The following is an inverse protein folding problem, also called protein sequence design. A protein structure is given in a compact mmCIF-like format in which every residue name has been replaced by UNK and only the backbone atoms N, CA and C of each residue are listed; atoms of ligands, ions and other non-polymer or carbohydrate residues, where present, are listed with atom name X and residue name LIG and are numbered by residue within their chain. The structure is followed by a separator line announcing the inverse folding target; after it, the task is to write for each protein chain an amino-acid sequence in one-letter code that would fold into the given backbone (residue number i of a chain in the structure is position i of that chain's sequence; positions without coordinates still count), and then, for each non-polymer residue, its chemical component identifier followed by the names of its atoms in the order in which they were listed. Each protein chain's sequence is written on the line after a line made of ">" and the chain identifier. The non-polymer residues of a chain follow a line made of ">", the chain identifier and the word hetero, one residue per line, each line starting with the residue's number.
data_IF_133412940422
#
_entry.id   IF_133412940422
#
_cell.length_a   1.000
_cell.length_b   1.000
_cell.length_c   1.000
_cell.angle_alpha   90.00
_cell.angle_beta   90.00
_cell.angle_gamma   90.00
#
_symmetry.space_group_name_H-M   'P 1'
#
loop_
_entity.id
_entity.type
_entity.pdbx_description
1 polymer ?
#
# COMPACT_ATOMS: atom_id res chain seq x y z
N UNK A 1 77.45 12.65 58.98
CA UNK A 1 78.50 12.44 58.21
C UNK A 1 77.40 12.94 56.71
N UNK A 2 77.95 13.95 55.80
CA UNK A 2 78.07 14.35 54.01
C UNK A 2 76.86 13.66 53.32
N UNK A 3 76.04 14.31 53.08
CA UNK A 3 76.11 15.24 51.79
C UNK A 3 74.65 16.07 51.44
N UNK A 4 75.10 17.55 50.93
CA UNK A 4 73.91 18.15 50.47
C UNK A 4 73.57 17.97 49.06
N UNK A 5 72.56 18.61 48.62
CA UNK A 5 72.51 18.95 47.11
C UNK A 5 71.51 18.38 46.40
N UNK A 6 70.72 18.75 45.94
CA UNK A 6 70.12 20.05 45.16
C UNK A 6 68.91 20.42 44.34
N UNK A 7 68.17 20.95 44.60
CA UNK A 7 67.18 21.74 43.22
C UNK A 7 66.93 20.74 42.05
N UNK A 8 65.65 20.50 41.81
CA UNK A 8 65.10 20.85 40.30
C UNK A 8 64.15 20.59 40.64
N UNK A 9 63.39 21.89 40.18
CA UNK A 9 62.41 22.10 39.15
C UNK A 9 60.82 21.23 39.26
N UNK A 10 60.07 21.82 39.43
CA UNK A 10 59.78 23.41 38.11
C UNK A 10 58.83 22.55 37.23
N UNK A 11 57.84 22.41 37.11
CA UNK A 11 56.68 21.83 35.93
C UNK A 11 56.44 19.88 35.88
N UNK A 12 54.97 20.43 36.65
CA UNK A 12 54.35 19.24 36.00
C UNK A 12 52.59 19.95 36.57
N UNK A 13 52.07 21.10 36.67
CA UNK A 13 50.88 21.73 36.56
C UNK A 13 50.84 21.59 34.80
N UNK A 14 50.07 20.76 34.08
CA UNK A 14 49.66 20.49 32.57
C UNK A 14 49.31 18.77 32.38
N UNK A 15 48.46 18.47 32.79
CA UNK A 15 47.71 17.11 32.34
C UNK A 15 46.03 17.41 32.40
N UNK A 16 45.40 17.59 32.84
CA UNK A 16 44.48 17.51 32.79
C UNK A 16 43.66 18.03 32.12
N UNK A 17 43.94 18.29 30.82
CA UNK A 17 43.38 18.82 29.47
C UNK A 17 44.15 17.66 28.24
N UNK A 18 43.49 16.44 28.34
CA UNK A 18 43.41 15.39 27.18
C UNK A 18 42.91 14.14 27.65
N UNK A 19 41.39 13.95 28.27
CA UNK A 19 40.76 12.92 28.08
C UNK A 19 39.53 13.58 27.59
N UNK A 20 39.30 14.11 26.84
CA UNK A 20 37.92 14.24 25.98
C UNK A 20 37.88 12.74 25.50
N UNK A 21 37.44 11.84 25.85
CA UNK A 21 37.02 10.46 25.33
C UNK A 21 36.26 10.99 24.09
N UNK A 22 36.94 10.66 22.86
CA UNK A 22 36.12 11.11 21.55
C UNK A 22 34.46 9.71 22.04
N UNK A 23 33.71 11.05 22.59
CA UNK A 23 32.27 10.33 22.48
C UNK A 23 30.95 10.32 21.27
N UNK A 24 32.13 10.56 20.24
CA UNK A 24 31.54 10.63 18.89
C UNK A 24 32.00 8.65 19.44
N UNK A 25 29.90 8.34 18.87
CA UNK A 25 29.61 7.18 18.58
C UNK A 25 29.05 7.33 17.21
N UNK A 26 30.28 7.84 16.72
CA UNK A 26 30.36 7.17 15.22
C UNK A 26 31.01 5.88 15.12
N UNK A 27 30.14 4.83 15.37
CA UNK A 27 30.42 3.25 14.84
C UNK A 27 29.74 3.73 14.01
N UNK A 28 30.54 3.16 12.79
CA UNK A 28 29.77 2.98 11.25
C UNK A 28 29.58 1.80 11.50
N UNK A 29 28.32 1.38 11.50
CA UNK A 29 27.35 0.40 11.33
C UNK A 29 28.23 -0.50 10.49
N UNK A 30 29.25 -1.76 11.01
CA UNK A 30 29.40 -2.68 10.03
C UNK A 30 28.53 -3.62 9.36
N UNK A 31 28.40 -2.95 8.28
CA UNK A 31 26.71 -3.05 7.22
C UNK A 31 27.02 -5.09 7.17
N UNK A 32 28.61 -5.51 6.96
CA UNK A 32 28.58 -6.30 6.80
C UNK A 32 28.05 -7.62 8.14
N UNK A 33 27.63 -7.17 9.55
CA UNK A 33 26.98 -8.02 10.25
C UNK A 33 25.71 -8.32 10.60
N UNK A 34 24.60 -7.32 9.54
CA UNK A 34 23.52 -7.72 9.77
C UNK A 34 22.72 -8.12 8.49
N UNK A 35 22.47 -9.67 8.66
CA UNK A 35 22.17 -10.21 8.12
C UNK A 35 20.75 -9.60 6.73
N UNK A 36 20.95 -9.56 6.06
CA UNK A 36 19.38 -9.43 5.31
C UNK A 36 17.87 -9.99 5.57
N UNK A 37 16.96 -9.36 5.57
CA UNK A 37 16.03 -9.50 6.23
C UNK A 37 14.46 -10.18 4.78
N UNK A 38 14.49 -11.10 4.55
CA UNK A 38 13.36 -11.56 3.66
C UNK A 38 12.20 -11.51 4.45
N UNK A 39 10.96 -10.20 4.40
CA UNK A 39 9.91 -10.24 5.00
C UNK A 39 8.98 -10.04 3.96
N UNK A 40 7.41 -10.44 5.19
CA UNK A 40 6.27 -10.23 4.21
C UNK A 40 5.78 -8.91 4.16
N UNK A 41 5.89 -8.96 2.89
CA UNK A 41 4.59 -7.75 3.28
C UNK A 41 3.07 -8.20 3.77
N UNK A 42 2.61 -7.71 4.68
CA UNK A 42 1.27 -7.82 5.16
C UNK A 42 0.36 -6.46 5.57
N UNK A 43 0.66 -5.55 4.75
CA UNK A 43 -0.42 -4.69 4.59
C UNK A 43 -1.10 -4.24 4.02
N UNK A 44 -1.65 -5.63 2.58
CA UNK A 44 -3.19 -5.33 2.28
C UNK A 44 -3.22 -6.72 2.49
N UNK A 45 -4.70 -6.88 3.04
CA UNK A 45 -5.23 -8.10 3.61
C UNK A 45 -6.61 -8.73 3.65
N UNK A 46 -7.35 -7.82 2.32
CA UNK A 46 -8.43 -8.35 2.00
C UNK A 46 -8.51 -8.21 0.38
N UNK A 47 -9.98 -8.67 -0.06
CA UNK A 47 -10.74 -8.44 -1.55
C UNK A 47 -11.87 -9.03 -1.51
N UNK A 48 -12.26 -8.55 -2.74
CA UNK A 48 -13.55 -8.88 -3.20
C UNK A 48 -14.09 -10.36 -3.71
N UNK A 49 -15.45 -10.79 -3.16
CA UNK A 49 -15.92 -12.07 -3.54
C UNK A 49 -15.45 -13.06 -5.09
N UNK A 50 -15.63 -11.72 -6.09
CA UNK A 50 -15.56 -12.44 -7.33
C UNK A 50 -14.14 -12.18 -7.69
N UNK A 51 -12.83 -11.65 -6.97
CA UNK A 51 -11.21 -11.84 -7.17
C UNK A 51 -11.05 -13.51 -7.48
N UNK A 52 -10.22 -13.49 -8.69
CA UNK A 52 -10.23 -14.68 -9.56
C UNK A 52 -8.23 -15.74 -8.17
N UNK A 53 -7.81 -14.39 -8.16
CA UNK A 53 -6.46 -14.67 -7.68
C UNK A 53 -6.02 -13.49 -6.87
N UNK A 54 -5.17 -13.37 -5.82
CA UNK A 54 -4.60 -12.51 -4.86
C UNK A 54 -3.37 -12.80 -4.70
N UNK A 55 -2.67 -11.63 -4.94
CA UNK A 55 -1.51 -11.34 -4.74
C UNK A 55 -0.34 -11.04 -3.44
N UNK A 56 0.38 -11.91 -2.84
CA UNK A 56 1.38 -11.56 -1.90
C UNK A 56 2.67 -11.14 -2.10
N UNK A 57 3.44 -9.94 -1.62
CA UNK A 57 4.24 -9.57 -1.90
C UNK A 57 5.30 -9.91 -0.56
N UNK A 58 6.85 -10.22 -0.88
CA UNK A 58 7.81 -10.66 0.00
C UNK A 58 8.71 -10.15 -0.66
N UNK A 59 9.69 -9.17 0.04
CA UNK A 59 10.95 -8.00 -0.05
C UNK A 59 11.90 -8.24 0.95
N UNK A 60 12.91 -7.66 0.61
CA UNK A 60 14.23 -7.41 1.51
C UNK A 60 14.06 -6.05 1.93
N UNK A 61 13.46 -6.07 3.23
CA UNK A 61 12.98 -4.87 4.39
C UNK A 61 13.92 -3.94 4.19
N UNK A 62 15.68 -4.30 4.15
CA UNK A 62 16.68 -3.12 4.63
C UNK A 62 17.82 -3.23 3.33
N UNK A 63 17.53 -3.29 2.26
CA UNK A 63 18.25 -3.44 0.98
C UNK A 63 18.30 -1.83 0.88
N UNK A 64 19.36 -1.35 0.88
CA UNK A 64 20.27 -0.27 0.68
C UNK A 64 20.43 0.08 -0.23
N UNK A 65 20.41 1.02 -1.14
CA UNK A 65 21.22 1.19 -2.50
C UNK A 65 22.51 1.30 -2.52
N UNK A 66 22.84 0.17 -3.04
CA UNK A 66 24.41 -0.42 -2.92
C UNK A 66 25.06 -1.09 -2.33
N UNK A 67 23.92 -1.81 -1.51
CA UNK A 67 24.27 -3.29 -1.39
C UNK A 67 23.76 -4.20 -2.18
N UNK A 68 24.63 -5.67 -2.03
CA UNK A 68 24.18 -6.45 -3.05
C UNK A 68 23.66 -7.41 -2.59
N UNK A 69 22.73 -8.17 -3.03
CA UNK A 69 21.83 -8.94 -3.11
C UNK A 69 22.17 -10.81 -3.53
N UNK A 70 21.49 -11.55 -2.26
CA UNK A 70 22.51 -12.97 -2.07
C UNK A 70 22.49 -13.35 -3.98
N UNK A 71 23.46 -14.00 -4.04
CA UNK A 71 23.92 -14.85 -5.55
C UNK A 71 23.92 -16.03 -5.80
N UNK A 72 23.09 -16.62 -4.31
CA UNK A 72 23.07 -18.16 -4.08
C UNK A 72 21.17 -18.15 -4.32
N UNK A 73 20.78 -19.28 -4.64
CA UNK A 73 19.83 -19.79 -4.57
C UNK A 73 19.21 -19.93 -2.85
N UNK A 74 18.41 -19.29 -2.67
CA UNK A 74 17.56 -19.61 -1.39
C UNK A 74 15.85 -20.81 -1.38
N UNK A 75 15.87 -21.26 -0.23
CA UNK A 75 14.54 -22.30 -0.64
C UNK A 75 13.84 -21.29 0.72
N UNK A 76 12.56 -21.30 0.36
CA UNK A 76 11.48 -20.41 1.48
C UNK A 76 10.21 -21.58 1.27
N UNK A 77 9.94 -22.02 2.73
CA UNK A 77 8.57 -23.25 2.56
C UNK A 77 7.22 -22.29 3.29
N UNK A 78 6.54 -22.68 2.71
CA UNK A 78 4.91 -21.95 2.93
C UNK A 78 4.13 -22.86 3.70
N UNK A 79 2.99 -22.43 3.91
CA UNK A 79 1.94 -23.54 4.35
C UNK A 79 0.91 -22.50 4.30
N UNK A 80 -0.41 -23.35 3.49
CA UNK A 80 -1.65 -22.07 3.90
C UNK A 80 -2.86 -22.92 4.92
N UNK A 81 -2.94 -22.32 5.54
CA UNK A 81 -3.79 -22.76 7.06
C UNK A 81 -4.86 -21.83 6.98
N UNK A 82 -5.68 -22.43 8.04
CA UNK A 82 -7.17 -21.73 8.53
C UNK A 82 -7.66 -20.96 7.34
N UNK A 83 -8.17 -22.30 6.50
CA UNK A 83 -9.06 -21.92 5.26
C UNK A 83 -10.61 -22.12 5.81
N UNK A 84 -11.40 -21.50 5.13
CA UNK A 84 -12.56 -21.70 5.92
C UNK A 84 -13.68 -21.35 4.58
N UNK A 85 -14.86 -21.83 5.33
CA UNK A 85 -15.49 -20.80 3.82
C UNK A 85 -16.15 -21.75 2.67
N UNK A 86 -15.76 -20.88 1.28
CA UNK A 86 -15.68 -21.15 0.13
C UNK A 86 -13.95 -21.05 -0.42
N UNK A 87 -13.12 -21.47 0.84
CA UNK A 87 -11.75 -21.40 0.70
C UNK A 87 -11.84 -22.81 0.70
N UNK A 88 -11.62 -23.89 1.52
CA UNK A 88 -11.70 -24.71 1.48
C UNK A 88 -11.81 -25.81 -0.03
N UNK A 89 -10.35 -26.21 -0.21
CA UNK A 89 -9.61 -26.78 -0.90
C UNK A 89 -9.93 -26.08 -2.50
N UNK A 90 -10.30 -24.83 -2.33
CA UNK A 90 -10.05 -23.90 -3.68
C UNK A 90 -8.69 -23.29 -3.69
N UNK A 91 -8.24 -22.55 -2.54
CA UNK A 91 -6.83 -21.88 -2.49
C UNK A 91 -5.54 -22.89 -2.80
N UNK A 92 -4.90 -22.22 -3.77
CA UNK A 92 -3.52 -22.83 -3.98
C UNK A 92 -2.54 -21.62 -4.29
N UNK A 93 -1.40 -22.22 -4.40
CA UNK A 93 -0.16 -20.85 -5.17
C UNK A 93 -0.32 -21.10 -6.64
N UNK A 94 -0.96 -20.30 -7.39
CA UNK A 94 -0.83 -20.66 -8.86
C UNK A 94 0.87 -20.23 -9.53
N UNK A 95 1.26 -19.17 -9.10
CA UNK A 95 2.25 -18.62 -9.61
C UNK A 95 3.04 -17.87 -8.78
N UNK A 96 4.49 -18.10 -8.98
CA UNK A 96 5.28 -17.03 -7.77
C UNK A 96 5.97 -16.33 -9.04
N UNK A 97 6.22 -14.69 -8.86
CA UNK A 97 6.18 -13.48 -9.89
C UNK A 97 7.10 -12.90 -9.48
N UNK A 98 8.16 -12.21 -10.03
CA UNK A 98 9.05 -11.18 -9.56
C UNK A 98 8.99 -9.81 -10.73
N UNK A 99 9.25 -8.81 -10.81
CA UNK A 99 9.57 -7.91 -11.73
C UNK A 99 11.04 -7.46 -11.85
N UNK A 100 11.14 -7.66 -12.97
CA UNK A 100 12.69 -7.08 -13.37
C UNK A 100 13.45 -5.89 -14.15
N UNK A 101 13.15 -5.10 -14.11
CA UNK A 101 13.79 -3.47 -14.74
C UNK A 101 15.01 -3.75 -15.60
N UNK A 102 14.48 -3.61 -16.79
CA UNK A 102 15.97 -3.51 -17.86
C UNK A 102 15.41 -2.22 -18.74
N UNK A 103 16.52 -1.37 -19.40
CA UNK A 103 16.47 -0.19 -20.46
C UNK A 103 14.93 0.16 -19.92
N UNK A 104 14.91 0.80 -19.17
CA UNK A 104 13.74 1.33 -18.46
C UNK A 104 12.33 1.06 -18.61
N UNK A 105 12.14 -0.50 -18.82
CA UNK A 105 11.28 -1.12 -19.17
C UNK A 105 10.74 -2.32 -17.68
N UNK A 106 9.85 -2.68 -17.21
CA UNK A 106 9.45 -3.26 -16.23
C UNK A 106 9.44 -5.02 -17.40
N UNK A 107 9.67 -6.23 -16.45
CA UNK A 107 9.34 -7.62 -16.74
C UNK A 107 9.09 -8.45 -15.96
N UNK A 108 7.32 -8.96 -16.42
CA UNK A 108 7.54 -10.22 -15.12
C UNK A 108 8.40 -11.12 -15.37
N UNK A 109 8.70 -11.96 -14.60
CA UNK A 109 9.37 -13.27 -14.68
C UNK A 109 9.26 -14.49 -13.53
N UNK A 110 8.75 -16.07 -13.55
CA UNK A 110 8.32 -16.48 -12.90
C UNK A 110 9.66 -17.22 -11.55
N UNK A 111 9.39 -17.44 -10.94
CA UNK A 111 10.56 -18.45 -9.82
C UNK A 111 9.47 -19.95 -9.57
N UNK A 112 10.58 -20.88 -9.88
CA UNK A 112 10.04 -22.04 -9.21
C UNK A 112 9.11 -22.42 -8.03
N UNK A 113 8.24 -23.20 -7.79
CA UNK A 113 7.72 -23.27 -6.53
C UNK A 113 7.65 -25.03 -6.76
N UNK A 114 7.21 -25.65 -5.62
CA UNK A 114 6.32 -27.05 -5.32
C UNK A 114 5.41 -27.28 -4.48
N UNK A 115 4.60 -27.56 -5.27
CA UNK A 115 3.20 -27.66 -4.06
C UNK A 115 3.20 -29.60 -3.62
N UNK A 116 2.63 -29.69 -2.29
CA UNK A 116 2.04 -31.02 -1.86
C UNK A 116 0.79 -31.48 -2.86
N UNK A 117 -0.18 -32.54 -2.76
CA UNK A 117 -0.65 -33.05 -3.24
C UNK A 117 -2.12 -32.47 -3.01
N UNK A 118 -2.06 -31.82 -1.62
CA UNK A 118 -3.24 -30.94 -1.27
C UNK A 118 -3.11 -29.38 -1.57
N UNK A 119 -2.02 -29.36 -2.19
CA UNK A 119 -1.62 -27.73 -2.60
C UNK A 119 -1.29 -27.12 -1.46
N UNK A 120 -1.78 -27.15 0.13
CA UNK A 120 -1.55 -26.53 0.85
C UNK A 120 -0.12 -26.29 1.44
N UNK A 121 0.65 -26.35 1.29
CA UNK A 121 2.24 -26.41 1.51
C UNK A 121 3.17 -26.59 0.35
N UNK A 122 3.98 -26.45 0.41
CA UNK A 122 5.59 -26.42 -0.53
C UNK A 122 6.32 -25.09 -0.08
N UNK A 123 7.58 -25.32 -1.06
CA UNK A 123 8.29 -24.41 -1.17
C UNK A 123 8.74 -23.63 -2.52
N UNK A 124 9.32 -22.52 -2.19
CA UNK A 124 9.71 -21.31 -3.23
C UNK A 124 11.26 -21.49 -3.46
N UNK A 125 11.43 -21.42 -4.51
CA UNK A 125 13.15 -21.45 -5.16
C UNK A 125 13.25 -20.07 -5.63
N UNK A 126 13.96 -19.16 -4.69
CA UNK A 126 14.23 -17.82 -4.81
C UNK A 126 16.13 -18.10 -5.51
N UNK A 127 16.16 -18.35 -6.95
CA UNK A 127 16.86 -19.03 -7.92
C UNK A 127 17.64 -16.93 -8.54
N UNK A 128 18.96 -16.92 -8.20
CA UNK A 128 19.64 -15.62 -8.83
C UNK A 128 19.06 -15.35 -10.78
N UNK A 129 18.84 -14.46 -10.88
CA UNK A 129 18.11 -13.85 -12.17
C UNK A 129 19.63 -13.56 -13.05
N UNK A 130 19.58 -14.15 -14.16
CA UNK A 130 20.48 -14.26 -15.30
C UNK A 130 21.18 -12.46 -15.11
N UNK A 131 20.28 -11.64 -15.71
CA UNK A 131 20.49 -10.19 -15.75
C UNK A 131 20.53 -9.53 -14.76
N UNK A 132 20.52 -9.52 -12.95
CA UNK A 132 20.71 -8.93 -12.06
C UNK A 132 22.04 -9.89 -11.37
N UNK A 133 22.31 -11.24 -12.00
CA UNK A 133 23.12 -11.58 -11.26
C UNK A 133 22.67 -12.11 -10.07
N UNK A 134 21.97 -11.67 -8.92
CA UNK A 134 21.65 -11.70 -7.51
C UNK A 134 19.93 -12.26 -7.51
N UNK A 135 19.60 -12.62 -6.58
CA UNK A 135 17.75 -13.11 -6.10
C UNK A 135 17.58 -11.85 -6.70
N UNK A 136 16.09 -11.73 -6.91
CA UNK A 136 15.14 -10.36 -6.71
C UNK A 136 15.25 -9.70 -5.35
N UNK A 137 14.70 -8.86 -5.97
CA UNK A 137 14.44 -7.41 -4.08
C UNK A 137 13.08 -7.98 -4.13
N UNK A 138 12.68 -7.94 -4.53
CA UNK A 138 10.74 -8.38 -4.27
C UNK A 138 10.21 -9.69 -5.28
N UNK A 139 9.53 -10.30 -4.56
CA UNK A 139 8.60 -11.48 -5.68
C UNK A 139 7.28 -11.46 -4.69
N UNK A 140 6.16 -12.41 -5.42
CA UNK A 140 4.58 -12.01 -5.13
C UNK A 140 4.39 -13.65 -5.36
N UNK A 141 3.70 -13.96 -4.68
CA UNK A 141 3.20 -14.71 -4.22
C UNK A 141 1.38 -15.32 -4.79
N UNK A 142 1.18 -15.58 -5.89
CA UNK A 142 -0.33 -15.61 -6.27
C UNK A 142 -0.96 -17.02 -5.96
N UNK A 143 -2.07 -16.89 -5.34
CA UNK A 143 -3.29 -17.85 -5.13
C UNK A 143 -4.16 -17.52 -5.83
N UNK A 144 -4.65 -19.13 -6.28
CA UNK A 144 -6.17 -18.69 -7.14
C UNK A 144 -7.26 -18.91 -5.80
N UNK A 145 -8.15 -18.43 -6.18
CA UNK A 145 -9.21 -18.04 -5.00
C UNK A 145 -10.86 -18.36 -6.42
N UNK A 146 -11.42 -18.91 -5.30
CA UNK A 146 -13.06 -19.44 -5.89
C UNK A 146 -13.70 -18.33 -6.91
N UNK A 147 -13.23 -17.34 -7.18
CA UNK A 147 -13.17 -16.28 -8.21
C UNK A 147 -15.50 -16.37 -8.65
N UNK A 148 -15.99 -16.30 -7.40
CA UNK A 148 -17.60 -16.40 -7.98
C UNK A 148 -18.18 -15.11 -6.78
N UNK A 149 -19.52 -14.71 -7.12
CA UNK A 149 -19.83 -13.41 -6.48
C UNK A 149 -20.47 -14.13 -4.79
N UNK A 150 -20.32 -15.48 -4.66
CA UNK A 150 -20.71 -15.89 -3.21
C UNK A 150 -19.63 -16.49 -2.41
N UNK A 151 -18.97 -16.01 -3.16
CA UNK A 151 -17.28 -16.46 -1.99
C UNK A 151 -17.67 -16.29 -0.82
N UNK A 152 -17.05 -16.70 0.37
CA UNK A 152 -17.12 -16.18 1.70
C UNK A 152 -15.60 -16.84 2.16
N UNK A 153 -15.27 -16.52 3.56
CA UNK A 153 -14.29 -17.15 4.56
C UNK A 153 -13.32 -16.09 3.86
N UNK A 154 -12.09 -17.11 4.62
CA UNK A 154 -10.56 -16.96 4.19
C UNK A 154 -9.60 -17.39 4.39
N UNK A 155 -8.14 -17.22 4.38
CA UNK A 155 -6.90 -18.21 4.65
C UNK A 155 -5.55 -17.64 5.15
N UNK A 156 -4.73 -18.41 5.58
CA UNK A 156 -4.00 -18.21 6.24
C UNK A 156 -2.53 -18.45 5.52
N UNK A 157 -1.62 -17.58 5.12
CA UNK A 157 -0.34 -18.03 4.79
C UNK A 157 0.71 -17.94 5.68
N UNK A 158 1.48 -18.80 5.94
CA UNK A 158 2.12 -18.86 6.84
C UNK A 158 3.91 -19.25 5.98
N UNK A 159 5.12 -18.26 6.48
CA UNK A 159 6.44 -18.73 6.04
C UNK A 159 7.11 -19.03 6.66
N UNK A 160 7.23 -20.53 7.04
CA UNK A 160 7.86 -20.68 8.10
C UNK A 160 9.74 -21.36 8.47
N UNK A 161 10.29 -21.48 7.35
CA UNK A 161 11.70 -22.03 6.99
C UNK A 161 12.35 -21.20 5.64
N UNK A 162 13.55 -20.74 6.14
CA UNK A 162 14.48 -20.28 5.04
C UNK A 162 16.17 -21.07 5.05
N UNK A 163 16.14 -21.95 3.69
CA UNK A 163 17.03 -22.13 3.70
C UNK A 163 18.11 -21.58 2.71
N UNK A 164 19.24 -21.28 2.84
CA UNK A 164 20.46 -20.55 2.78
C UNK A 164 22.11 -20.75 2.77
N UNK A 165 22.87 -20.37 2.20
CA UNK A 165 24.11 -20.92 2.22
C UNK A 165 24.51 -19.06 2.76
N UNK A 166 24.10 -17.87 2.47
CA UNK A 166 24.33 -16.37 2.87
C UNK A 166 23.67 -16.25 4.24
N UNK A 167 23.79 -14.68 4.71
CA UNK A 167 23.93 -14.35 5.58
C UNK A 167 22.23 -13.80 5.59
N UNK A 168 21.05 -14.89 5.33
CA UNK A 168 19.50 -14.24 4.76
C UNK A 168 18.66 -14.89 6.23
N UNK A 169 18.10 -14.25 6.57
CA UNK A 169 16.94 -14.07 7.65
C UNK A 169 15.72 -14.18 7.23
N UNK A 170 14.65 -15.05 8.05
CA UNK A 170 13.55 -14.48 7.39
C UNK A 170 12.80 -13.84 8.51
N UNK A 171 12.45 -12.89 7.70
CA UNK A 171 11.99 -11.60 8.87
C UNK A 171 10.81 -11.60 9.73
N UNK A 172 9.82 -10.64 10.39
CA UNK A 172 8.72 -10.40 10.96
C UNK A 172 8.14 -9.74 10.33
N UNK A 173 6.59 -9.49 9.78
CA UNK A 173 5.65 -10.47 9.81
C UNK A 173 6.08 -12.17 9.34
N UNK A 174 5.49 -12.96 9.50
CA UNK A 174 5.89 -14.46 8.43
C UNK A 174 4.71 -15.27 7.98
N UNK A 175 3.49 -14.47 8.78
CA UNK A 175 1.63 -15.32 8.38
C UNK A 175 0.86 -13.86 8.18
N UNK A 176 0.15 -14.11 6.88
CA UNK A 176 -0.93 -13.01 6.13
C UNK A 176 -1.94 -13.71 6.15
N UNK A 177 -2.88 -13.22 6.76
CA UNK A 177 -4.25 -13.82 6.43
C UNK A 177 -5.33 -12.54 5.91
N UNK A 178 -5.67 -13.61 4.70
CA UNK A 178 -6.36 -13.31 3.73
C UNK A 178 -7.80 -13.12 4.12
N UNK A 179 -8.88 -12.10 3.90
CA UNK A 179 -10.46 -12.32 4.04
C UNK A 179 -11.26 -11.78 3.50
N UNK A 180 -12.19 -12.09 2.23
CA UNK A 180 -13.55 -11.87 1.65
C UNK A 180 -13.75 -10.80 2.45
N UNK A 181 -14.29 -9.83 2.04
CA UNK A 181 -15.04 -8.58 2.20
C UNK A 181 -16.48 -8.91 2.11
N UNK A 182 -16.96 -9.25 3.22
CA UNK A 182 -18.68 -9.22 3.21
C UNK A 182 -18.88 -7.88 4.01
N UNK A 183 -18.79 -7.03 3.07
CA UNK A 183 -19.36 -5.53 3.61
C UNK A 183 -20.40 -5.08 2.96
N UNK A 184 -21.57 -4.67 3.00
CA UNK A 184 -22.44 -4.26 2.19
C UNK A 184 -22.42 -3.18 0.89
N UNK A 185 -20.91 -2.49 0.99
CA UNK A 185 -20.27 -1.33 0.18
C UNK A 185 -19.74 -2.02 -0.61
N UNK A 186 -18.76 -3.39 -0.96
CA UNK A 186 -17.40 -3.52 -1.60
C UNK A 186 -17.64 -3.30 -2.66
N UNK A 187 -16.49 -2.84 -3.69
CA UNK A 187 -16.46 -3.22 -5.21
C UNK A 187 -16.34 -2.19 -5.43
N UNK A 188 -16.46 -1.76 -6.83
CA UNK A 188 -16.34 -0.56 -7.74
C UNK A 188 -18.29 -0.23 -7.99
N UNK A 189 -18.33 0.77 -7.86
CA UNK A 189 -19.31 1.71 -8.38
C UNK A 189 -19.12 2.86 -8.99
N UNK A 190 -20.04 2.60 -9.91
CA UNK A 190 -20.25 4.16 -11.20
C UNK A 190 -21.25 4.97 -10.73
N UNK A 191 -20.92 6.50 -10.84
CA UNK A 191 -21.48 7.74 -10.50
C UNK A 191 -21.66 8.16 -12.06
N UNK A 192 -22.86 8.66 -13.09
CA UNK A 192 -22.81 9.27 -13.70
C UNK A 192 -23.61 10.59 -13.04
N UNK A 193 -22.39 11.71 -13.72
CA UNK A 193 -22.84 13.33 -13.21
C UNK A 193 -23.71 13.84 -14.56
N UNK A 194 -24.62 13.73 -14.56
CA UNK A 194 -25.09 13.99 -16.11
C UNK A 194 -25.53 15.75 -16.34
N UNK A 195 -25.18 16.42 -15.39
CA UNK A 195 -25.70 17.67 -15.12
C UNK A 195 -24.77 18.78 -14.19
N UNK A 196 -24.53 20.27 -14.64
CA UNK A 196 -23.79 21.19 -14.11
C UNK A 196 -23.98 21.25 -12.58
N UNK A 197 -25.67 20.88 -12.26
CA UNK A 197 -25.99 20.77 -11.17
C UNK A 197 -25.56 19.67 -10.04
N UNK A 198 -25.51 19.07 -10.36
CA UNK A 198 -25.17 17.29 -9.82
C UNK A 198 -23.49 17.41 -9.47
N UNK A 199 -22.96 18.05 -10.69
CA UNK A 199 -21.17 18.89 -10.08
C UNK A 199 -20.88 19.57 -9.43
N UNK A 200 -21.47 20.60 -9.20
CA UNK A 200 -21.57 21.50 -8.42
C UNK A 200 -22.00 21.05 -6.75
N UNK A 201 -22.99 20.00 -6.57
CA UNK A 201 -23.25 19.33 -5.75
C UNK A 201 -22.02 18.36 -5.00
N UNK A 202 -21.56 18.01 -5.99
CA UNK A 202 -20.21 17.16 -5.92
C UNK A 202 -19.07 17.51 -5.06
N UNK A 203 -18.42 18.79 -6.20
CA UNK A 203 -17.52 19.49 -5.82
C UNK A 203 -17.57 20.63 -4.10
N UNK A 204 -18.93 20.61 -3.71
CA UNK A 204 -19.79 21.34 -2.25
C UNK A 204 -19.30 20.52 -1.43
N UNK A 205 -18.94 19.40 -1.61
CA UNK A 205 -18.46 18.13 -0.67
C UNK A 205 -16.82 18.02 -0.61
N UNK A 206 -16.60 17.63 -2.23
CA UNK A 206 -15.19 16.94 -1.92
C UNK A 206 -14.20 18.20 -2.64
N UNK A 207 -14.76 18.84 -3.46
CA UNK A 207 -13.90 20.29 -3.26
C UNK A 207 -13.19 20.87 -2.31
N UNK A 208 -13.76 21.06 -0.99
CA UNK A 208 -12.34 21.47 0.14
C UNK A 208 -11.58 20.71 0.12
N UNK A 209 -11.58 19.64 0.12
CA UNK A 209 -10.82 18.48 0.29
C UNK A 209 -9.36 18.28 -0.96
N UNK A 210 -9.90 18.57 -2.15
CA UNK A 210 -9.31 18.63 -3.03
C UNK A 210 -9.15 19.52 -4.15
N UNK A 211 -8.48 20.59 -3.98
CA UNK A 211 -8.39 21.92 -4.58
C UNK A 211 -8.00 21.62 -5.90
N UNK A 212 -8.02 20.97 -6.42
CA UNK A 212 -7.84 20.13 -7.99
C UNK A 212 -9.08 20.15 -8.57
N UNK A 213 -10.05 19.53 -7.69
CA UNK A 213 -11.11 19.25 -8.07
C UNK A 213 -12.46 20.62 -7.87
N UNK A 214 -12.13 21.75 -7.06
CA UNK A 214 -12.59 23.05 -6.79
C UNK A 214 -12.37 23.72 -7.90
N UNK A 215 -11.67 24.01 -8.57
CA UNK A 215 -10.97 24.24 -9.82
C UNK A 215 -11.75 24.26 -10.93
N UNK A 216 -11.90 23.07 -10.92
CA UNK A 216 -12.57 22.26 -12.83
C UNK A 216 -14.19 22.70 -13.00
N UNK A 217 -14.44 23.06 -13.56
CA UNK A 217 -16.36 23.46 -14.42
C UNK A 217 -16.47 21.97 -15.10
N UNK A 218 -18.09 21.53 -15.10
CA UNK A 218 -19.12 20.82 -15.43
C UNK A 218 -18.12 20.26 -17.42
N UNK A 219 -17.73 21.25 -17.79
CA UNK A 219 -16.84 20.83 -18.82
C UNK A 219 -15.90 20.30 -18.97
N UNK A 220 -15.07 20.22 -17.84
CA UNK A 220 -13.88 19.96 -17.93
C UNK A 220 -13.80 17.97 -17.06
N UNK A 221 -15.02 17.65 -16.95
CA UNK A 221 -15.43 16.26 -16.57
C UNK A 221 -15.62 15.43 -17.82
N UNK A 222 -15.41 14.25 -17.94
CA UNK A 222 -16.90 13.61 -18.62
C UNK A 222 -17.71 12.78 -18.04
N UNK A 223 -18.07 13.15 -16.86
CA UNK A 223 -19.16 12.66 -16.08
C UNK A 223 -18.72 11.70 -15.19
N UNK A 224 -17.99 10.72 -15.25
CA UNK A 224 -17.66 9.90 -14.80
C UNK A 224 -17.11 9.82 -13.40
N UNK A 225 -17.70 8.79 -12.62
CA UNK A 225 -16.73 9.29 -11.07
C UNK A 225 -16.69 7.51 -10.33
N UNK A 226 -15.55 6.96 -10.24
CA UNK A 226 -15.74 5.54 -9.71
C UNK A 226 -15.80 5.62 -8.69
N UNK A 227 -16.93 4.85 -7.47
CA UNK A 227 -16.29 4.59 -5.61
C UNK A 227 -15.63 3.33 -5.80
N UNK A 228 -14.40 3.34 -5.38
CA UNK A 228 -14.42 2.13 -5.13
C UNK A 228 -13.82 1.44 -4.00
N UNK A 229 -14.53 0.27 -3.00
CA UNK A 229 -14.59 0.32 -1.74
C UNK A 229 -13.55 -1.45 -1.60
N UNK A 230 -12.53 -1.54 -1.27
CA UNK A 230 -11.86 -1.62 -0.96
C UNK A 230 -11.35 -2.51 0.65
N UNK A 231 -10.03 -2.94 0.87
CA UNK A 231 -9.65 -3.08 2.30
C UNK A 231 -9.41 -1.96 3.24
N UNK A 232 -9.73 -1.57 4.05
CA UNK A 232 -9.58 -0.34 5.06
C UNK A 232 -9.55 1.14 3.95
N UNK A 233 -9.77 0.81 3.03
CA UNK A 233 -9.29 1.91 2.25
C UNK A 233 -10.56 2.19 0.85
N UNK A 234 -11.20 3.08 0.83
CA UNK A 234 -11.86 3.70 -0.50
C UNK A 234 -11.33 4.84 -1.08
N UNK A 235 -11.62 5.14 -2.66
CA UNK A 235 -11.31 5.53 -3.77
C UNK A 235 -12.34 5.84 -4.05
N UNK A 236 -12.63 7.54 -4.54
CA UNK A 236 -13.68 8.37 -5.47
C UNK A 236 -12.52 8.24 -6.70
N UNK A 237 -12.86 8.11 -7.78
CA UNK A 237 -11.62 8.09 -9.09
C UNK A 237 -12.75 9.00 -9.93
N UNK A 238 -12.32 10.41 -10.18
CA UNK A 238 -13.26 11.50 -10.93
C UNK A 238 -12.38 11.47 -12.11
N UNK A 239 -13.19 11.20 -13.39
CA UNK A 239 -12.35 10.97 -14.59
C UNK A 239 -12.61 12.77 -15.40
N UNK A 240 -11.66 13.29 -16.24
CA UNK A 240 -11.17 14.52 -16.71
C UNK A 240 -11.49 14.11 -18.37
N UNK A 241 -12.08 15.27 -18.53
CA UNK A 241 -12.26 15.49 -19.80
C UNK A 241 -11.05 15.44 -20.81
N UNK A 242 -9.43 16.16 -20.45
CA UNK A 242 -8.28 16.43 -20.79
C UNK A 242 -8.29 15.17 -20.78
N UNK A 243 -7.17 14.66 -21.52
CA UNK A 243 -6.13 12.80 -21.92
C UNK A 243 -4.59 13.33 -21.69
N UNK A 244 -4.26 12.68 -21.67
CA UNK A 244 -2.67 12.38 -21.06
C UNK A 244 -2.10 11.04 -22.35
N UNK A 245 -0.97 11.53 -22.91
CA UNK A 245 -0.27 9.83 -23.35
C UNK A 245 0.20 8.94 -21.97
N UNK A 246 -0.40 8.15 -21.79
CA UNK A 246 0.37 7.09 -21.04
C UNK A 246 1.52 5.98 -21.60
N UNK A 247 2.60 6.15 -20.96
CA UNK A 247 3.15 5.05 -21.60
C UNK A 247 3.70 3.70 -20.84
N UNK A 248 3.31 2.39 -21.15
CA UNK A 248 3.77 1.21 -20.26
C UNK A 248 4.29 0.57 -20.70
N UNK A 249 5.36 0.14 -19.87
CA UNK A 249 6.12 -1.24 -20.49
C UNK A 249 6.15 -2.40 -20.16
N UNK A 250 5.00 -2.96 -20.49
CA UNK A 250 4.91 -4.31 -20.21
C UNK A 250 5.57 -5.68 -20.53
N UNK A 251 6.30 -6.66 -19.97
CA UNK A 251 7.22 -7.83 -20.92
C UNK A 251 8.20 -7.30 -21.83
N UNK A 252 8.65 -5.72 -21.86
CA UNK A 252 9.55 -5.02 -22.78
C UNK A 252 8.96 -5.01 -23.81
N UNK A 253 7.43 -4.48 -23.89
CA UNK A 253 6.55 -4.21 -25.43
C UNK A 253 6.19 -2.93 -24.82
N UNK A 254 6.99 -1.42 -25.24
CA UNK A 254 6.05 -0.37 -25.06
C UNK A 254 4.82 -0.39 -25.74
N UNK A 255 3.63 0.33 -24.92
CA UNK A 255 2.48 0.73 -26.02
C UNK A 255 2.43 1.98 -25.28
N UNK A 256 1.80 2.98 -26.26
CA UNK A 256 1.74 4.62 -25.63
C UNK A 256 -0.01 4.50 -25.96
N UNK A 257 -0.59 4.43 -24.88
CA UNK A 257 -1.62 4.82 -24.67
C UNK A 257 -2.58 6.20 -24.73
N UNK A 258 -3.65 6.59 -25.35
CA UNK A 258 -4.23 8.10 -24.42
C UNK A 258 -5.80 7.79 -23.73
N UNK A 259 -5.27 8.32 -22.67
CA UNK A 259 -6.22 7.81 -21.16
C UNK A 259 -6.48 9.04 -20.69
N UNK A 260 -7.97 9.37 -20.19
CA UNK A 260 -8.04 10.53 -19.28
C UNK A 260 -7.28 10.88 -18.58
N UNK A 261 -7.32 11.56 -17.76
CA UNK A 261 -6.65 12.50 -16.69
C UNK A 261 -7.81 12.17 -15.41
N UNK A 262 -7.35 11.55 -14.17
CA UNK A 262 -7.79 11.53 -12.79
C UNK A 262 -7.97 12.67 -11.85
N UNK A 263 -8.47 12.68 -11.14
CA UNK A 263 -8.60 13.21 -9.53
C UNK A 263 -9.10 11.70 -8.81
N UNK A 264 -8.10 11.80 -7.41
CA UNK A 264 -8.21 10.65 -6.62
C UNK A 264 -8.54 10.99 -5.34
N UNK A 265 -9.56 11.25 -4.66
CA UNK A 265 -9.79 10.69 -3.62
C UNK A 265 -9.76 9.91 -2.73
N UNK A 266 -9.02 9.16 -2.14
CA UNK A 266 -8.64 8.13 -0.91
C UNK A 266 -8.90 8.55 0.65
N UNK A 267 -9.39 7.67 1.54
CA UNK A 267 -10.02 7.87 2.44
C UNK A 267 -9.69 6.05 2.79
N UNK A 268 -9.83 6.29 4.29
CA UNK A 268 -10.07 4.67 5.20
C UNK A 268 -11.26 4.86 5.21
N UNK A 269 -12.48 4.20 5.56
CA UNK A 269 -13.71 4.06 5.76
C UNK A 269 -13.98 2.78 6.92
N UNK A 270 -15.18 3.34 7.11
CA UNK A 270 -15.78 2.36 8.24
C UNK A 270 -17.19 2.28 7.96
N UNK A 271 -17.79 1.15 7.76
CA UNK A 271 -19.09 0.77 7.19
C UNK A 271 -19.98 -0.11 8.06
N UNK A 272 -21.25 0.00 8.62
CA UNK A 272 -21.85 -0.29 10.02
C UNK A 272 -23.29 0.18 10.08
N UNK A 273 -24.21 -1.45 10.02
CA UNK A 273 -25.61 -1.02 10.05
C UNK A 273 -26.16 -0.08 9.75
N UNK A 274 -25.60 0.40 7.98
CA UNK A 274 -26.11 1.56 7.16
C UNK A 274 -25.88 3.18 7.63
N UNK A 275 -24.44 3.43 8.44
CA UNK A 275 -23.39 4.39 8.72
C UNK A 275 -22.55 4.32 8.09
N UNK A 276 -21.96 4.92 7.13
CA UNK A 276 -20.38 5.15 6.55
C UNK A 276 -19.53 6.46 7.10
N UNK A 277 -18.56 6.36 7.54
CA UNK A 277 -17.36 7.36 8.03
C UNK A 277 -16.54 7.07 7.26
N UNK A 278 -15.59 8.70 6.59
CA UNK A 278 -14.61 8.49 5.83
C UNK A 278 -13.83 9.15 6.63
N UNK A 279 -12.57 8.57 6.54
CA UNK A 279 -10.91 9.45 7.45
C UNK A 279 -9.95 9.80 6.16
N UNK A 280 -9.43 10.43 6.02
CA UNK A 280 -8.71 10.63 4.37
C UNK A 280 -7.86 11.93 4.95
N UNK A 281 -6.57 11.81 4.57
CA UNK A 281 -5.78 13.26 4.49
C UNK A 281 -5.46 13.55 3.22
N UNK A 282 -5.10 14.72 2.50
CA UNK A 282 -4.43 15.35 1.21
C UNK A 282 -3.76 16.27 1.64
N UNK A 283 -2.75 15.69 1.12
CA UNK A 283 -1.32 16.96 1.03
C UNK A 283 -1.83 17.78 0.05
N UNK A 284 -1.47 19.49 0.45
CA UNK A 284 -1.51 20.44 0.00
C UNK A 284 0.04 20.92 -0.35
N UNK A 285 0.18 20.96 -1.98
CA UNK A 285 1.73 21.28 -2.25
C UNK A 285 1.39 22.60 -2.71
N UNK A 286 2.43 23.20 -2.21
CA UNK A 286 2.71 24.49 -2.33
C UNK A 286 3.50 24.74 -3.93
N UNK A 287 3.64 25.67 -3.88
CA UNK A 287 4.65 26.54 -5.30
C UNK A 287 5.67 26.08 -5.80
N UNK A 288 6.80 25.43 -4.65
CA UNK A 288 8.23 24.78 -4.95
C UNK A 288 7.41 23.24 -4.71
N UNK A 289 6.56 22.60 -5.34
CA UNK A 289 6.33 21.30 -5.23
C UNK A 289 6.72 20.33 -3.43
N UNK A 290 6.80 21.16 -2.99
CA UNK A 290 6.54 20.19 -1.09
C UNK A 290 5.20 20.97 -0.24
N UNK A 291 4.89 19.79 0.47
CA UNK A 291 4.21 19.86 1.22
C UNK A 291 3.94 20.67 1.83
N UNK A 292 3.27 22.22 1.75
CA UNK A 292 3.25 23.30 2.91
C UNK A 292 2.02 22.94 4.04
N UNK A 293 0.83 22.09 3.65
CA UNK A 293 -0.28 21.90 4.95
C UNK A 293 -0.99 20.17 4.04
N UNK A 294 -1.58 19.84 5.59
CA UNK A 294 -2.16 18.51 5.29
C UNK A 294 -3.29 18.79 5.76
N UNK A 295 -4.61 18.39 4.94
CA UNK A 295 -5.89 18.97 5.22
C UNK A 295 -6.00 16.95 5.95
N UNK A 296 -6.54 16.49 6.99
CA UNK A 296 -6.95 15.52 7.24
C UNK A 296 -8.61 15.52 7.72
N UNK A 297 -9.50 15.32 6.84
CA UNK A 297 -11.03 15.22 6.63
C UNK A 297 -11.34 14.09 7.37
N UNK A 298 -12.54 14.48 7.94
CA UNK A 298 -13.82 13.34 8.53
C UNK A 298 -14.55 13.31 7.46
N UNK A 299 -15.76 12.56 7.05
CA UNK A 299 -16.95 12.68 6.10
C UNK A 299 -18.06 11.53 6.83
N UNK A 300 -19.30 11.95 7.16
CA UNK A 300 -20.03 11.56 7.86
C UNK A 300 -21.04 10.72 6.72
N UNK A 301 -21.41 9.97 6.50
CA UNK A 301 -22.58 9.79 5.45
C UNK A 301 -23.76 8.15 5.99
N UNK A 302 -24.70 8.10 5.48
CA UNK A 302 -25.68 6.98 5.82
C UNK A 302 -25.33 6.50 4.00
N UNK A 303 -25.08 5.30 4.42
CA UNK A 303 -25.45 4.10 2.87
C UNK A 303 -27.20 3.31 2.79
N UNK A 304 -27.37 3.32 1.82
CA UNK A 304 -28.28 2.66 1.37
C UNK A 304 -27.90 1.49 0.06
N UNK A 305 -28.36 0.20 0.28
CA UNK A 305 -27.36 -0.78 -0.75
C UNK A 305 -29.13 -1.22 -1.37
N UNK A 306 -29.67 -1.25 -2.89
CA UNK A 306 -30.24 -2.43 -3.40
C UNK A 306 -29.98 -3.36 -4.26
N UNK A 307 -29.96 -4.22 -3.37
CA UNK A 307 -29.58 -5.56 -4.22
C UNK A 307 -30.32 -6.07 -5.58
N UNK A 308 -31.39 -6.19 -6.00
CA UNK A 308 -31.91 -6.31 -6.58
C UNK A 308 -32.50 -5.16 -8.21
N UNK A 309 -31.67 -3.90 -7.62
CA UNK A 309 -31.18 -2.55 -8.30
C UNK A 309 -29.59 -2.88 -8.75
N UNK A 310 -28.93 -2.92 -8.31
CA UNK A 310 -27.66 -2.79 -8.14
C UNK A 310 -27.01 -1.56 -8.26
N UNK A 311 -27.64 -0.90 -7.71
CA UNK A 311 -27.01 0.30 -6.80
C UNK A 311 -27.04 0.43 -5.35
N UNK A 312 -26.22 1.64 -4.91
CA UNK A 312 -25.17 2.15 -3.82
C UNK A 312 -25.61 3.45 -3.63
N UNK A 313 -26.52 3.88 -2.58
CA UNK A 313 -27.34 5.51 -2.14
C UNK A 313 -26.38 5.90 -1.47
N UNK A 314 -25.28 7.07 -1.27
CA UNK A 314 -24.44 7.32 -0.33
C UNK A 314 -24.94 8.87 0.02
N UNK A 315 -25.58 9.00 0.85
CA UNK A 315 -25.79 10.34 1.25
C UNK A 315 -25.18 11.24 3.13
N UNK A 316 -24.44 12.23 2.39
CA UNK A 316 -23.47 12.63 2.96
C UNK A 316 -23.96 13.65 3.87
N UNK A 317 -23.48 14.10 5.21
CA UNK A 317 -24.14 14.89 5.93
C UNK A 317 -23.25 15.99 6.20
N UNK A 318 -22.08 15.80 6.79
CA UNK A 318 -21.06 16.95 7.08
C UNK A 318 -19.33 15.97 6.61
N UNK A 319 -18.45 17.15 6.61
CA UNK A 319 -17.05 17.12 6.24
C UNK A 319 -16.27 18.14 7.26
N UNK A 320 -15.41 17.59 7.84
CA UNK A 320 -14.85 18.39 8.82
C UNK A 320 -12.87 18.21 8.45
N UNK A 321 -13.00 19.32 8.85
CA UNK A 321 -11.17 19.58 8.73
C UNK A 321 -11.01 19.02 10.37
N UNK A 322 -10.16 17.67 10.70
CA UNK A 322 -10.00 16.91 11.85
C UNK A 322 -9.12 18.08 12.57
N UNK A 323 -7.85 18.65 12.17
CA UNK A 323 -6.84 18.92 12.57
C UNK A 323 -7.57 20.87 13.47
N UNK A 324 -8.44 21.18 12.38
CA UNK A 324 -8.92 22.33 12.54
C UNK A 324 -10.42 22.58 13.22
N UNK A 325 -11.15 21.91 13.77
CA UNK A 325 -12.48 21.33 14.15
C UNK A 325 -12.68 22.15 14.94
N UNK A 326 -13.71 23.31 14.74
CA UNK A 326 -14.38 23.75 16.53
C UNK A 326 -15.99 23.41 15.84
N UNK A 327 -17.22 23.32 16.72
CA UNK A 327 -18.66 23.27 16.00
C UNK A 327 -18.97 24.30 15.22
N UNK A 328 -19.48 24.12 13.89
CA UNK A 328 -19.94 25.48 13.57
C UNK A 328 -18.47 25.63 12.26
N UNK A 329 -17.61 25.11 11.89
CA UNK A 329 -16.59 25.38 11.25
C UNK A 329 -16.17 24.31 9.92
N UNK A 330 -17.57 23.08 9.72
CA UNK A 330 -17.39 22.37 9.24
C UNK A 330 -17.01 22.66 7.75
N UNK A 331 -16.08 22.05 6.90
CA UNK A 331 -16.06 22.41 5.94
C UNK A 331 -17.22 22.11 4.47
N UNK A 332 -18.27 20.98 4.95
CA UNK A 332 -19.75 20.92 4.41
C UNK A 332 -20.28 20.30 5.61
N UNK A 333 -21.90 20.80 5.67
CA UNK A 333 -22.95 20.24 6.06
C UNK A 333 -24.05 20.88 5.50
N UNK A 334 -24.87 20.08 5.75
CA UNK A 334 -26.29 19.64 5.72
C UNK A 334 -27.01 18.58 5.84
N UNK A 335 -28.06 19.38 6.76
CA UNK A 335 -29.03 18.49 7.64
C UNK A 335 -30.07 17.60 6.58
N UNK A 336 -30.03 17.79 5.37
CA UNK A 336 -30.61 16.46 5.17
C UNK A 336 -30.08 15.97 3.87
N UNK A 337 -28.71 16.12 4.03
CA UNK A 337 -27.27 15.77 3.35
C UNK A 337 -27.51 16.04 1.52
N UNK A 338 -26.60 15.06 0.93
CA UNK A 338 -26.26 15.26 -0.94
C UNK A 338 -26.50 13.40 -0.80
N UNK A 339 -26.96 13.41 -1.53
CA UNK A 339 -26.93 11.80 -2.21
C UNK A 339 -26.50 11.67 -3.23
N UNK A 340 -25.58 10.60 -3.54
CA UNK A 340 -25.29 10.35 -5.01
C UNK A 340 -25.90 8.98 -4.78
N UNK A 341 -26.41 8.52 -5.86
CA UNK A 341 -26.75 6.70 -6.55
C UNK A 341 -25.47 6.59 -7.57
N UNK A 342 -25.12 5.32 -7.24
CA UNK A 342 -24.07 4.70 -7.67
C UNK A 342 -24.48 3.49 -8.53
N UNK A 343 -24.01 3.18 -9.37
CA UNK A 343 -24.90 1.73 -10.18
C UNK A 343 -23.23 0.62 -10.11
N UNK A 344 -23.55 -0.60 -9.67
CA UNK A 344 -22.44 -1.66 -9.76
C UNK A 344 -21.77 -1.81 -11.87
N UNK A 345 -20.89 -1.34 -11.47
CA UNK A 345 -19.77 -1.74 -12.65
C UNK A 345 -20.05 -3.12 -13.34
#
# INVERSE_FOLDING_TARGET
>A
MKKYIRNASLFALALTFAACVDNSLEETPNDDNFPLQLVLDAEEGADLADAEDYGVEIKFADHLPGTSLPATTLTLEYSIEDLDGTMEGAVAVDKVVYEVELDDCTYERELDFTASADGLRGTITIAPDADLGTVPESFEVVFTLPGADDTEGGFTVVFSNLTTTEPVLLGSPRAFAYEVLDNDVAGEWELEIATEEEFEQFKQLFGPVNPGLDALSFEDITGKVTAGFEFEEMKFILELAETEEVTTCEDGASETETENKVIEIEAEYDADDGELEFEGSHPIIGDNGLVEDELDFLAEAEYTQDEAGETLSIRFFSLVDEDNFAEGEELFRDDNGVTFTFEKD
#
